data_IF_393340022808
#
_entry.id   IF_393340022808
#
_cell.length_a   1.000
_cell.length_b   1.000
_cell.length_c   1.000
_cell.angle_alpha   90.00
_cell.angle_beta   90.00
_cell.angle_gamma   90.00
#
_symmetry.space_group_name_H-M   'P 1'
#
loop_
_entity.id
_entity.type
_entity.pdbx_description
1 polymer ?
#
# COMPACT_ATOMS: atom_id res chain seq x y z
N UNK A 1 -42.84 33.24 44.15
CA UNK A 1 -42.19 33.09 42.39
C UNK A 1 -41.06 32.10 42.58
N UNK A 2 -41.36 31.17 42.10
CA UNK A 2 -40.08 29.58 41.97
C UNK A 2 -39.70 29.80 40.79
N UNK A 3 -38.69 29.58 40.65
CA UNK A 3 -37.86 30.16 39.00
C UNK A 3 -37.30 28.70 39.29
N UNK A 4 -37.79 27.71 38.15
CA UNK A 4 -37.65 26.31 37.81
C UNK A 4 -36.29 26.19 36.76
N UNK A 5 -34.73 26.21 36.60
CA UNK A 5 -34.09 26.42 35.81
C UNK A 5 -34.12 24.54 35.36
N UNK A 6 -34.54 24.45 33.80
CA UNK A 6 -33.71 23.74 33.10
C UNK A 6 -32.96 23.27 32.95
N UNK A 7 -32.09 22.37 33.38
CA UNK A 7 -30.62 21.50 32.83
C UNK A 7 -31.33 20.97 31.49
N UNK A 8 -30.31 21.76 30.22
CA UNK A 8 -30.04 20.85 28.77
C UNK A 8 -29.06 20.36 29.26
N UNK A 9 -29.29 18.50 29.55
CA UNK A 9 -27.75 17.94 29.26
C UNK A 9 -28.12 17.32 27.45
N UNK A 10 -27.14 18.56 26.97
CA UNK A 10 -26.32 17.94 25.71
C UNK A 10 -25.11 16.47 25.92
N UNK A 11 -26.90 15.40 25.41
CA UNK A 11 -25.89 14.21 24.79
C UNK A 11 -24.86 14.04 23.78
N UNK A 12 -23.47 13.98 24.43
CA UNK A 12 -22.50 13.76 23.50
C UNK A 12 -22.68 12.10 23.08
N UNK A 13 -23.07 12.29 21.60
CA UNK A 13 -22.73 10.48 21.15
C UNK A 13 -22.80 10.94 19.63
N UNK A 14 -21.45 11.55 19.08
CA UNK A 14 -21.37 11.45 18.23
C UNK A 14 -19.63 11.33 17.59
N UNK A 15 -18.72 10.21 18.39
CA UNK A 15 -17.70 9.83 18.02
C UNK A 15 -17.51 8.20 17.65
N UNK A 16 -18.69 7.59 17.65
CA UNK A 16 -18.75 5.57 17.40
C UNK A 16 -18.76 5.45 15.88
N UNK A 17 -19.06 6.52 14.94
CA UNK A 17 -19.25 5.80 13.86
C UNK A 17 -18.37 6.10 12.62
N UNK A 18 -17.47 6.89 12.86
CA UNK A 18 -16.04 6.80 11.81
C UNK A 18 -15.20 5.25 12.39
N UNK A 19 -14.85 4.61 12.94
CA UNK A 19 -14.63 3.78 13.77
C UNK A 19 -15.00 2.25 12.74
N UNK A 20 -16.34 2.55 12.82
CA UNK A 20 -17.04 1.28 12.39
C UNK A 20 -17.02 1.38 11.07
N UNK A 21 -17.17 2.39 10.05
CA UNK A 21 -17.11 2.55 8.70
C UNK A 21 -15.33 2.04 8.08
N UNK A 22 -14.87 2.76 8.88
CA UNK A 22 -13.02 1.92 8.46
C UNK A 22 -12.78 0.64 8.89
N UNK A 23 -13.13 -0.11 9.86
CA UNK A 23 -13.11 -1.76 10.10
C UNK A 23 -13.99 -2.48 9.08
N UNK A 24 -15.20 -1.73 8.70
CA UNK A 24 -15.99 -2.76 7.80
C UNK A 24 -15.51 -2.43 6.28
N UNK A 25 -14.33 -1.29 6.04
CA UNK A 25 -13.68 -0.89 4.71
C UNK A 25 -12.73 -1.84 4.13
N UNK A 26 -11.99 -1.96 5.81
CA UNK A 26 -10.74 -3.36 5.81
C UNK A 26 -10.93 -4.27 5.71
N UNK A 27 -12.52 -5.12 6.05
CA UNK A 27 -12.56 -6.44 6.60
C UNK A 27 -12.94 -6.79 4.89
N UNK A 28 -13.14 -5.80 4.21
CA UNK A 28 -14.35 -5.64 3.05
C UNK A 28 -12.71 -6.15 1.67
N UNK A 29 -11.91 -5.21 1.92
CA UNK A 29 -10.57 -5.07 0.95
C UNK A 29 -9.65 -6.43 1.33
N UNK A 30 -9.74 -6.92 2.92
CA UNK A 30 -9.25 -8.41 3.14
C UNK A 30 -10.03 -9.40 2.43
N UNK A 31 -11.02 -9.63 2.35
CA UNK A 31 -11.95 -10.61 1.45
C UNK A 31 -12.17 -10.56 0.15
N UNK A 32 -11.94 -9.16 -0.80
CA UNK A 32 -11.40 -9.32 -2.05
C UNK A 32 -9.97 -9.51 -2.05
N UNK A 33 -9.28 -9.23 -1.59
CA UNK A 33 -7.55 -9.70 -1.23
C UNK A 33 -7.95 -11.26 -1.82
N UNK A 34 -8.42 -11.22 -0.36
CA UNK A 34 -8.94 -13.05 0.11
C UNK A 34 -8.81 -13.93 -1.27
N UNK A 35 -9.54 -13.14 -2.33
CA UNK A 35 -10.12 -13.71 -4.13
C UNK A 35 -8.91 -13.82 -4.78
N UNK A 36 -7.90 -13.04 -5.00
CA UNK A 36 -7.00 -13.50 -5.64
C UNK A 36 -6.04 -14.23 -5.63
N UNK A 37 -5.74 -14.94 -6.64
CA UNK A 37 -5.10 -15.60 -6.74
C UNK A 37 -3.61 -14.93 -6.74
N UNK A 38 -3.18 -13.77 -7.16
CA UNK A 38 -1.67 -13.53 -7.17
C UNK A 38 -1.94 -12.58 -5.49
N UNK A 39 -0.82 -13.14 -5.12
CA UNK A 39 -0.16 -12.17 -4.24
C UNK A 39 0.25 -10.48 -4.78
N UNK A 40 0.49 -9.74 -3.84
CA UNK A 40 1.07 -8.40 -4.41
C UNK A 40 3.01 -8.63 -4.68
N UNK A 41 3.34 -9.68 -4.37
CA UNK A 41 4.87 -10.25 -4.75
C UNK A 41 4.85 -10.82 -6.35
N UNK A 42 3.61 -11.52 -6.25
CA UNK A 42 3.65 -12.00 -7.62
C UNK A 42 3.22 -11.06 -8.77
N UNK A 43 1.95 -10.05 -8.36
CA UNK A 43 2.50 -8.76 -9.14
C UNK A 43 3.32 -7.92 -9.67
N UNK A 44 3.90 -7.98 -8.58
CA UNK A 44 5.20 -6.94 -8.89
C UNK A 44 6.40 -7.60 -9.92
N UNK A 45 6.46 -8.76 -9.63
CA UNK A 45 7.07 -9.79 -10.17
C UNK A 45 6.75 -10.32 -11.67
N UNK A 46 5.27 -9.91 -12.54
CA UNK A 46 5.05 -9.81 -13.32
C UNK A 46 5.02 -8.25 -13.98
N UNK A 47 4.91 -7.53 -13.42
CA UNK A 47 5.45 -6.40 -14.19
C UNK A 47 7.26 -5.90 -13.90
N UNK A 48 7.86 -6.16 -13.20
CA UNK A 48 9.59 -6.33 -13.12
C UNK A 48 9.77 -7.10 -14.76
N UNK A 49 9.39 -8.08 -14.49
CA UNK A 49 9.75 -9.33 -16.04
C UNK A 49 9.02 -8.49 -16.82
N UNK A 50 8.16 -7.42 -16.87
CA UNK A 50 7.68 -7.40 -18.26
C UNK A 50 8.28 -5.75 -18.62
N UNK A 51 9.10 -4.70 -17.82
CA UNK A 51 9.94 -3.67 -17.76
C UNK A 51 11.36 -3.97 -17.60
N UNK A 52 11.54 -4.51 -16.86
CA UNK A 52 12.82 -4.94 -16.38
C UNK A 52 13.81 -4.17 -15.65
N UNK A 53 12.80 -3.15 -15.08
CA UNK A 53 12.87 -2.15 -14.33
C UNK A 53 12.98 -2.56 -12.47
N UNK A 54 12.92 -1.66 -11.38
CA UNK A 54 12.32 -1.53 -10.16
C UNK A 54 11.49 -0.91 -9.70
N UNK A 55 10.46 -1.69 -9.08
CA UNK A 55 8.97 -1.29 -8.45
C UNK A 55 9.33 0.10 -7.55
N UNK A 56 8.23 1.13 -8.09
CA UNK A 56 7.96 2.21 -6.91
C UNK A 56 7.11 2.18 -6.40
N UNK A 57 5.93 1.77 -6.65
CA UNK A 57 4.53 1.60 -6.17
C UNK A 57 4.03 0.35 -6.31
N UNK A 58 3.17 0.10 -5.81
CA UNK A 58 2.46 -1.74 -6.21
C UNK A 58 1.13 -1.15 -5.10
N UNK A 59 0.09 -1.34 -5.38
CA UNK A 59 -1.52 -1.00 -5.09
C UNK A 59 -2.40 -2.00 -5.15
N UNK A 60 -3.06 -2.60 -3.95
CA UNK A 60 -4.18 -3.55 -4.45
C UNK A 60 -5.62 -2.63 -4.89
N UNK A 61 -6.11 -2.45 -6.19
CA UNK A 61 -6.75 -1.60 -6.01
C UNK A 61 -8.47 -1.94 -6.03
N UNK A 62 -9.02 -1.88 -5.58
CA UNK A 62 -10.44 -2.24 -5.09
C UNK A 62 -11.48 -1.12 -4.96
N UNK A 63 -12.30 -0.76 -5.80
CA UNK A 63 -13.12 0.15 -6.01
C UNK A 63 -14.96 -0.95 -5.91
N UNK A 64 -16.00 -0.34 -5.28
CA UNK A 64 -16.86 -1.22 -5.30
C UNK A 64 -17.63 -1.11 -6.61
N UNK A 65 -17.92 -2.04 -7.82
CA UNK A 65 -18.54 -2.26 -8.91
C UNK A 65 -17.63 -2.06 -9.66
N UNK A 66 -16.35 -2.29 -9.40
CA UNK A 66 -15.45 -2.55 -10.53
C UNK A 66 -14.76 -3.89 -9.98
N UNK A 67 -13.94 -4.57 -11.40
CA UNK A 67 -12.93 -6.00 -11.21
C UNK A 67 -11.96 -5.32 -10.11
N UNK A 68 -11.42 -5.76 -9.11
CA UNK A 68 -10.10 -5.32 -8.66
C UNK A 68 -8.78 -6.10 -9.39
N UNK A 69 -8.03 -4.60 -9.09
CA UNK A 69 -6.43 -4.82 -10.14
C UNK A 69 -5.45 -5.04 -9.37
N UNK A 70 -4.94 -5.43 -9.45
CA UNK A 70 -2.93 -4.61 -8.62
C UNK A 70 -2.73 -3.20 -9.92
N UNK A 71 -1.62 -2.44 -9.42
CA UNK A 71 -1.59 -1.08 -10.10
C UNK A 71 0.16 -0.90 -9.55
N UNK A 72 0.63 -1.52 -10.40
CA UNK A 72 2.17 -1.64 -10.49
C UNK A 72 3.10 -0.75 -11.18
N UNK A 73 3.67 0.14 -10.38
CA UNK A 73 4.75 1.27 -10.70
C UNK A 73 6.31 0.70 -11.24
N UNK A 74 6.91 0.95 -11.88
CA UNK A 74 8.18 0.26 -12.34
C UNK A 74 9.15 1.61 -13.30
N UNK A 75 10.12 2.06 -12.34
CA UNK A 75 11.12 2.74 -12.80
C UNK A 75 12.27 1.96 -13.93
N UNK A 76 12.13 2.10 -15.15
CA UNK A 76 13.04 1.38 -16.16
C UNK A 76 14.75 1.56 -15.59
N UNK A 77 15.36 0.58 -15.75
CA UNK A 77 16.37 0.26 -15.41
C UNK A 77 17.91 1.99 -15.64
N UNK A 78 17.33 2.75 -17.03
CA UNK A 78 17.95 3.74 -17.31
C UNK A 78 17.66 4.98 -16.44
N UNK A 79 16.48 5.27 -15.66
CA UNK A 79 15.86 5.85 -15.01
C UNK A 79 14.63 6.80 -15.90
N UNK A 80 15.04 6.53 -17.14
CA UNK A 80 14.30 7.19 -17.60
C UNK A 80 12.35 7.34 -18.20
N UNK A 81 12.05 5.87 -17.75
CA UNK A 81 10.58 5.95 -18.04
C UNK A 81 9.89 5.39 -16.92
N UNK A 82 8.86 5.89 -15.99
CA UNK A 82 8.07 5.55 -15.08
C UNK A 82 6.58 4.49 -15.83
N UNK A 83 6.34 3.23 -15.43
CA UNK A 83 5.33 2.56 -16.37
C UNK A 83 4.40 2.51 -15.34
N UNK A 84 2.99 2.04 -15.52
CA UNK A 84 2.11 2.11 -14.89
C UNK A 84 1.68 0.49 -15.01
N UNK A 85 1.71 -0.37 -14.20
CA UNK A 85 0.89 -1.97 -15.51
C UNK A 85 -0.40 -1.70 -14.49
N UNK A 86 -1.27 -2.41 -15.01
CA UNK A 86 -2.44 -2.71 -14.56
C UNK A 86 -2.80 -4.27 -14.99
N UNK A 87 -2.87 -5.10 -13.49
CA UNK A 87 -2.87 -6.81 -13.83
C UNK A 87 -3.96 -7.21 -13.05
N UNK A 88 -4.27 -8.24 -13.42
CA UNK A 88 -5.56 -8.74 -13.58
C UNK A 88 -5.01 -9.83 -12.13
N UNK A 89 -5.52 -9.56 -10.90
CA UNK A 89 -5.23 -10.64 -9.50
C UNK A 89 -5.41 -12.26 -9.51
N UNK A 90 -6.63 -12.14 -10.44
CA UNK A 90 -6.93 -13.97 -10.57
C UNK A 90 -6.20 -14.87 -12.14
N UNK A 91 -5.71 -13.94 -12.49
CA UNK A 91 -4.75 -14.45 -14.13
C UNK A 91 -3.15 -14.60 -13.93
N UNK A 92 -3.23 -13.26 -13.29
CA UNK A 92 -1.15 -12.46 -13.70
C UNK A 92 -1.72 -11.72 -15.01
N UNK A 93 -2.39 -11.63 -15.59
CA UNK A 93 -2.65 -11.01 -16.70
C UNK A 93 -2.52 -9.20 -16.91
N UNK A 94 -1.03 -8.62 -17.77
CA UNK A 94 -1.33 -7.47 -17.87
C UNK A 94 -2.19 -6.79 -18.64
N UNK A 95 -3.54 -6.02 -17.80
CA UNK A 95 -4.57 -5.50 -18.87
C UNK A 95 -4.26 -4.18 -19.61
N UNK A 96 -3.28 -3.60 -19.27
CA UNK A 96 -3.01 -2.15 -19.82
C UNK A 96 -1.79 -1.71 -18.62
N UNK A 97 -1.14 -0.62 -19.60
CA UNK A 97 0.14 0.10 -19.42
C UNK A 97 -0.21 1.36 -19.16
N UNK A 98 0.13 2.40 -18.23
CA UNK A 98 0.14 4.19 -18.74
C UNK A 98 1.52 4.22 -18.74
N UNK A 99 2.03 5.40 -19.49
CA UNK A 99 3.33 6.26 -18.71
C UNK A 99 2.79 7.25 -17.58
N UNK A 100 3.79 7.02 -16.64
CA UNK A 100 3.68 7.95 -15.31
C UNK A 100 4.50 8.95 -15.87
N UNK A 101 4.06 10.41 -15.02
CA UNK A 101 4.64 11.07 -14.35
C UNK A 101 5.94 11.34 -14.29
N UNK A 102 7.30 11.24 -14.71
CA UNK A 102 7.98 10.92 -14.01
C UNK A 102 8.94 11.83 -12.91
N UNK A 103 8.62 13.52 -13.52
CA UNK A 103 8.88 14.32 -12.82
C UNK A 103 8.83 14.34 -11.36
N UNK A 104 7.52 13.93 -10.89
CA UNK A 104 6.62 13.90 -10.08
C UNK A 104 7.51 12.76 -8.87
N UNK A 105 8.29 11.62 -9.43
CA UNK A 105 9.09 10.43 -8.65
C UNK A 105 10.30 10.95 -8.74
N UNK A 106 10.70 12.15 -9.39
CA UNK A 106 12.57 12.30 -9.45
C UNK A 106 12.67 13.48 -8.26
N UNK A 107 11.33 14.18 -8.00
CA UNK A 107 11.57 15.01 -7.09
C UNK A 107 11.01 14.72 -5.63
N UNK A 108 10.64 13.25 -5.61
CA UNK A 108 11.37 12.70 -4.31
C UNK A 108 11.90 11.75 -3.79
N UNK A 109 12.99 11.05 -5.20
CA UNK A 109 13.84 10.48 -4.78
C UNK A 109 14.71 10.50 -6.58
N UNK A 110 16.52 10.06 -6.51
CA UNK A 110 16.96 9.67 -7.40
C UNK A 110 16.61 8.29 -8.21
N UNK A 111 17.33 8.12 -9.47
CA UNK A 111 16.85 6.58 -10.00
C UNK A 111 18.02 6.18 -9.00
N UNK A 112 19.11 6.44 -9.17
CA UNK A 112 20.13 5.89 -8.46
C UNK A 112 19.82 5.26 -7.31
N UNK A 113 19.52 6.03 -6.62
CA UNK A 113 19.18 5.75 -4.93
C UNK A 113 18.12 4.43 -4.87
N UNK A 114 17.03 4.51 -5.64
CA UNK A 114 16.56 3.09 -6.26
C UNK A 114 17.57 1.76 -6.28
N UNK A 115 18.25 2.37 -7.35
CA UNK A 115 18.82 1.09 -7.96
C UNK A 115 19.95 0.65 -6.96
N UNK A 116 20.19 1.24 -5.70
CA UNK A 116 21.92 1.47 -5.29
C UNK A 116 21.43 0.97 -3.88
N UNK A 117 19.82 1.07 -3.64
CA UNK A 117 19.42 0.59 -2.07
C UNK A 117 19.24 -0.96 -2.23
N UNK A 118 19.94 -1.71 -1.02
CA UNK A 118 20.18 -3.34 -1.21
C UNK A 118 18.42 -3.85 -1.23
N UNK A 119 17.55 -3.62 -0.13
CA UNK A 119 16.44 -3.86 -0.17
C UNK A 119 15.29 -3.52 -1.28
N UNK A 120 15.01 -4.16 -1.81
CA UNK A 120 13.63 -4.21 -3.16
C UNK A 120 11.97 -4.04 -2.41
N UNK A 121 10.95 -3.26 -2.96
CA UNK A 121 9.89 -3.28 -2.82
C UNK A 121 9.09 -4.69 -2.19
N UNK A 122 9.43 -5.69 -3.12
CA UNK A 122 9.23 -7.24 -2.93
C UNK A 122 9.74 -7.65 -1.80
N UNK A 123 11.14 -7.52 -1.45
CA UNK A 123 11.45 -7.90 -0.05
C UNK A 123 10.69 -7.16 1.08
N UNK A 124 10.81 -5.72 1.10
CA UNK A 124 9.88 -5.10 1.93
C UNK A 124 8.51 -5.74 2.38
N UNK A 125 8.29 -5.79 1.14
CA UNK A 125 6.68 -6.43 1.16
C UNK A 125 6.61 -7.77 1.82
N UNK A 126 7.71 -8.73 1.64
CA UNK A 126 7.68 -9.98 2.46
C UNK A 126 7.82 -9.98 3.45
N UNK A 127 8.73 -9.05 4.17
CA UNK A 127 9.36 -8.54 6.12
C UNK A 127 7.81 -8.37 6.72
N UNK A 128 7.43 -7.10 5.68
CA UNK A 128 5.84 -6.91 6.07
C UNK A 128 5.09 -7.67 6.65
N UNK A 129 4.73 -8.03 5.32
CA UNK A 129 3.49 -10.02 5.74
C UNK A 129 4.52 -10.69 7.02
N UNK A 130 5.96 -11.02 6.84
CA UNK A 130 5.97 -11.77 8.41
C UNK A 130 6.16 -10.95 9.47
N UNK A 131 6.17 -9.53 9.67
CA UNK A 131 6.06 -8.46 10.85
C UNK A 131 4.38 -8.78 11.27
N UNK A 132 3.77 -8.10 10.45
CA UNK A 132 2.34 -8.03 11.05
C UNK A 132 1.27 -9.24 10.88
N UNK A 133 1.71 -10.07 10.08
CA UNK A 133 1.22 -11.62 10.23
C UNK A 133 -0.38 -11.30 8.96
N UNK A 134 -0.12 -10.41 8.24
CA UNK A 134 -1.58 -9.86 7.30
C UNK A 134 -0.75 -9.94 6.01
N UNK A 135 -1.52 -9.45 4.57
CA UNK A 135 -1.45 -10.30 3.63
C UNK A 135 -1.16 -8.29 2.83
N UNK A 136 -0.26 -8.18 2.17
CA UNK A 136 -0.07 -6.86 1.65
C UNK A 136 -1.35 -6.61 0.53
N UNK A 137 -1.56 -4.82 1.01
CA UNK A 137 -2.27 -4.59 0.52
C UNK A 137 -1.86 -3.41 -0.75
N UNK A 138 -1.01 -2.33 -0.46
CA UNK A 138 -0.06 -1.81 -0.77
C UNK A 138 1.48 -1.25 -0.25
N UNK A 139 2.05 -1.09 -1.28
CA UNK A 139 3.69 -0.75 -0.88
C UNK A 139 4.20 0.64 -1.78
N UNK A 140 4.63 1.25 -0.55
CA UNK A 140 5.76 2.68 -1.64
C UNK A 140 6.73 2.92 -1.20
N UNK A 141 7.70 3.55 -1.66
CA UNK A 141 9.14 3.65 -1.56
C UNK A 141 9.08 5.31 -1.42
N UNK A 142 9.57 5.98 -0.37
CA UNK A 142 10.09 7.25 -0.26
C UNK A 142 11.30 7.30 0.27
N UNK A 143 11.81 8.38 -0.09
CA UNK A 143 13.16 9.45 0.46
C UNK A 143 13.01 9.61 1.83
N UNK A 144 13.66 9.56 2.91
CA UNK A 144 14.16 9.32 4.35
C UNK A 144 14.92 10.32 4.22
N UNK A 145 15.95 11.72 4.07
CA UNK A 145 16.99 12.13 4.54
C UNK A 145 17.98 11.37 3.47
N UNK A 146 18.91 10.96 3.81
CA UNK A 146 19.74 10.46 2.62
C UNK A 146 19.36 8.75 2.36
N UNK A 147 18.83 8.41 2.72
CA UNK A 147 18.21 6.58 2.18
C UNK A 147 16.55 6.67 1.72
N UNK A 148 16.69 5.52 1.59
CA UNK A 148 15.14 4.76 0.96
C UNK A 148 14.46 4.34 2.45
N UNK A 149 13.04 4.73 2.63
CA UNK A 149 12.25 4.06 3.55
C UNK A 149 11.38 3.35 2.89
N UNK A 150 10.39 2.34 3.11
CA UNK A 150 10.05 1.69 2.07
C UNK A 150 8.53 1.62 3.61
N UNK A 151 7.35 1.60 2.87
CA UNK A 151 5.94 1.68 3.45
C UNK A 151 5.25 0.66 3.06
N UNK A 152 4.67 -0.17 3.59
CA UNK A 152 3.62 -1.52 3.25
C UNK A 152 2.55 -1.04 4.40
N UNK A 153 1.47 -1.75 3.68
CA UNK A 153 0.12 -1.85 4.24
C UNK A 153 -0.59 -3.09 4.27
N UNK A 154 -0.61 -3.84 5.36
CA UNK A 154 -0.92 -5.12 5.18
C UNK A 154 -2.32 -5.53 6.10
N UNK A 155 -3.10 -6.16 5.81
CA UNK A 155 -4.62 -6.43 6.34
C UNK A 155 -4.36 -8.35 6.52
N UNK A 156 -5.37 -8.01 7.63
CA UNK A 156 -5.69 -9.62 8.40
C UNK A 156 -6.93 -9.70 7.60
N UNK A 157 -7.42 -11.01 7.76
CA UNK A 157 -8.89 -11.56 7.42
C UNK A 157 -10.27 -11.04 8.46
N UNK A 158 -9.74 -10.72 9.52
CA UNK A 158 -10.21 -10.00 10.92
C UNK A 158 -10.64 -8.56 10.23
N UNK A 159 -9.92 -8.02 9.48
CA UNK A 159 -9.50 -6.28 9.06
C UNK A 159 -8.87 -5.50 9.70
N UNK A 160 -7.93 -6.48 10.62
CA UNK A 160 -7.14 -5.33 10.93
C UNK A 160 -5.77 -5.21 10.43
N UNK A 161 -5.78 -3.96 10.06
CA UNK A 161 -4.38 -3.53 9.18
C UNK A 161 -3.22 -3.18 10.17
N UNK A 162 -2.30 -3.20 9.42
CA UNK A 162 -0.92 -2.34 9.58
C UNK A 162 -0.14 -2.03 8.88
N UNK A 163 0.31 -0.83 8.91
CA UNK A 163 1.48 -0.09 8.63
C UNK A 163 3.06 -0.12 8.99
N UNK A 164 3.25 -0.81 8.07
CA UNK A 164 4.75 -1.35 8.51
C UNK A 164 6.39 -0.77 7.51
N UNK A 165 7.16 -0.10 8.13
CA UNK A 165 8.01 0.68 7.83
C UNK A 165 9.03 0.13 7.93
N UNK A 166 9.87 0.12 6.39
CA UNK A 166 11.37 -1.01 6.63
C UNK A 166 12.55 0.17 5.96
N UNK A 167 13.43 0.20 6.68
CA UNK A 167 14.58 1.03 5.96
C UNK A 167 15.22 -0.10 4.60
N UNK A 168 15.22 0.58 3.79
CA UNK A 168 16.08 0.50 2.36
C UNK A 168 17.33 0.06 2.49
N UNK A 169 18.20 0.21 3.70
CA UNK A 169 19.63 0.47 3.24
C UNK A 169 19.89 -0.96 3.98
N UNK A 170 19.04 -1.78 5.30
CA UNK A 170 19.53 -3.05 5.98
C UNK A 170 18.10 -3.67 5.93
N UNK A 171 17.20 -3.51 5.71
CA UNK A 171 15.51 -4.34 5.60
C UNK A 171 15.52 -4.25 7.17
N UNK A 172 15.43 -3.53 7.74
CA UNK A 172 15.28 -3.66 9.32
C UNK A 172 13.33 -2.84 9.29
N UNK A 173 12.77 -3.44 9.93
CA UNK A 173 11.51 -2.91 10.70
C UNK A 173 11.56 -1.39 11.30
N UNK A 174 11.61 -0.70 10.73
CA UNK A 174 11.59 0.94 11.52
C UNK A 174 10.18 0.66 12.72
N UNK A 175 9.03 0.86 11.90
CA UNK A 175 8.03 0.53 12.64
C UNK A 175 7.05 -0.43 12.35
N UNK A 176 5.83 -0.89 12.91
CA UNK A 176 4.54 -1.59 12.49
C UNK A 176 3.52 -1.11 14.18
N UNK A 177 2.91 -0.13 12.77
CA UNK A 177 1.52 0.70 13.84
C UNK A 177 -0.21 -0.01 13.11
N UNK A 178 -0.46 -0.50 13.91
CA UNK A 178 -1.42 -1.04 13.96
C UNK A 178 -3.47 -0.15 13.69
N UNK A 179 -3.77 0.00 12.91
CA UNK A 179 -4.43 0.98 12.15
C UNK A 179 -6.10 0.42 12.51
N UNK A 180 -6.71 1.01 13.36
CA UNK A 180 -8.21 0.87 13.90
C UNK A 180 -8.63 1.19 13.40
#
# INVERSE_FOLDING_TARGET
>A
MRKVSIGVAVAAALLSSGIAFASQSAKHQAQELGRSKLSLIEAIRVAEKADGGRTTSADFNFKRGNPAVYEIKVLSTDGKKLTQYVIDPKTGNVKDTHNEVLEKLLSRMSPDNLRLTPTTLTHAVYLAQQQSGGRALNADVDRKGDHLEYTVETVKLDGTSHKVKIDGANGKVISDDEEK
#
